data_IF_141642109264
#
_entry.id   IF_141642109264
#
_cell.length_a   1.000
_cell.length_b   1.000
_cell.length_c   1.000
_cell.angle_alpha   90.00
_cell.angle_beta   90.00
_cell.angle_gamma   90.00
#
_symmetry.space_group_name_H-M   'P 1'
#
loop_
_entity.id
_entity.type
_entity.pdbx_description
1 polymer ?
#
# COMPACT_ATOMS: atom_id res chain seq x y z
N UNK A 1 7.91 -5.55 -10.04
CA UNK A 1 6.53 -5.96 -10.04
C UNK A 1 6.10 -7.71 -10.43
N UNK A 2 6.78 -7.94 -11.55
CA UNK A 2 6.52 -9.23 -12.06
C UNK A 2 6.83 -10.54 -10.88
N UNK A 3 7.94 -10.12 -10.56
CA UNK A 3 8.53 -11.09 -9.48
C UNK A 3 7.24 -10.99 -8.14
N UNK A 4 7.13 -10.26 -7.64
CA UNK A 4 6.49 -10.16 -6.42
C UNK A 4 5.23 -10.34 -6.87
N UNK A 5 4.39 -10.21 -8.05
CA UNK A 5 2.94 -10.89 -8.52
C UNK A 5 2.94 -12.26 -8.47
N UNK A 6 4.24 -13.12 -8.81
CA UNK A 6 4.20 -14.47 -8.97
C UNK A 6 4.53 -15.41 -7.78
N UNK A 7 5.20 -15.02 -7.08
CA UNK A 7 5.64 -15.20 -5.35
C UNK A 7 4.80 -14.78 -4.02
N UNK A 8 4.25 -13.48 -4.35
CA UNK A 8 3.35 -13.41 -3.13
C UNK A 8 2.41 -14.37 -2.48
N UNK A 9 1.98 -15.15 -3.50
CA UNK A 9 0.79 -16.58 -2.94
C UNK A 9 1.16 -17.21 -1.94
N UNK A 10 2.42 -17.74 -2.65
CA UNK A 10 3.85 -18.78 -2.04
C UNK A 10 4.14 -18.20 -1.04
N UNK A 11 4.70 -17.26 -0.47
CA UNK A 11 5.15 -16.53 0.88
C UNK A 11 3.68 -16.48 1.84
N UNK A 12 2.94 -16.17 1.40
CA UNK A 12 1.47 -15.72 2.37
C UNK A 12 0.82 -17.19 2.35
N UNK A 13 1.42 -18.32 1.94
CA UNK A 13 1.47 -19.97 1.97
C UNK A 13 1.94 -20.68 3.07
N UNK A 14 3.19 -20.39 3.18
CA UNK A 14 4.37 -20.84 3.94
C UNK A 14 4.27 -19.57 5.41
N UNK A 15 3.84 -18.64 5.25
CA UNK A 15 3.94 -17.58 6.42
C UNK A 15 2.57 -17.71 7.10
N UNK A 16 1.18 -18.65 6.76
CA UNK A 16 0.26 -18.83 7.21
C UNK A 16 0.69 -20.39 7.81
N UNK A 17 1.13 -21.04 6.90
CA UNK A 17 1.32 -22.48 7.83
C UNK A 17 2.11 -22.54 9.23
N UNK A 18 2.92 -21.22 9.23
CA UNK A 18 3.93 -21.45 10.59
C UNK A 18 3.22 -20.15 11.62
N UNK A 19 2.09 -18.63 10.98
CA UNK A 19 1.66 -17.93 12.19
C UNK A 19 0.57 -18.28 12.61
N UNK A 20 -0.34 -19.08 11.78
CA UNK A 20 -1.50 -19.47 12.22
C UNK A 20 -2.64 -18.22 12.11
N UNK A 21 -2.22 -16.59 12.00
CA UNK A 21 -2.81 -15.31 12.03
C UNK A 21 -2.78 -15.37 10.76
N UNK A 22 -3.66 -14.60 10.05
CA UNK A 22 -4.08 -14.36 8.31
C UNK A 22 -3.47 -12.79 8.36
N UNK A 23 -3.62 -11.80 9.37
CA UNK A 23 -3.04 -10.50 9.57
C UNK A 23 -1.34 -10.42 9.82
N UNK A 24 -0.65 -11.77 10.46
CA UNK A 24 0.53 -12.16 10.90
C UNK A 24 1.13 -12.43 9.48
N UNK A 25 0.15 -13.46 9.01
CA UNK A 25 0.77 -14.20 7.64
C UNK A 25 0.65 -13.35 6.31
N UNK A 26 0.11 -11.96 5.83
CA UNK A 26 0.04 -11.37 5.20
C UNK A 26 1.41 -10.56 5.33
N UNK A 27 1.38 -9.93 6.49
CA UNK A 27 2.32 -9.02 7.10
C UNK A 27 3.98 -9.73 6.61
N UNK A 28 4.16 -11.16 7.26
CA UNK A 28 5.57 -11.85 7.28
C UNK A 28 5.29 -11.69 5.79
N UNK A 29 4.35 -12.32 4.94
CA UNK A 29 4.49 -12.57 3.41
C UNK A 29 5.21 -11.12 2.59
N UNK A 30 4.93 -9.91 2.95
CA UNK A 30 5.24 -8.65 2.16
C UNK A 30 6.83 -8.53 2.91
N UNK A 31 7.17 -8.86 4.03
CA UNK A 31 8.60 -8.93 4.77
C UNK A 31 9.38 -10.14 3.96
N UNK A 32 8.97 -11.11 3.94
CA UNK A 32 9.61 -12.32 3.26
C UNK A 32 9.78 -12.12 1.82
N UNK A 33 9.13 -12.00 1.04
CA UNK A 33 8.95 -11.34 -0.47
C UNK A 33 9.67 -10.25 -0.46
N UNK A 34 9.81 -9.19 0.13
CA UNK A 34 10.96 -7.84 -0.08
C UNK A 34 12.34 -8.69 0.25
N UNK A 35 13.04 -9.28 1.41
CA UNK A 35 14.18 -9.71 1.73
C UNK A 35 14.46 -10.70 0.50
N UNK A 36 13.33 -11.67 -0.32
CA UNK A 36 13.59 -12.41 -1.77
C UNK A 36 14.16 -11.59 -2.78
N UNK A 37 13.48 -10.32 -2.94
CA UNK A 37 13.87 -9.81 -4.19
C UNK A 37 15.30 -9.16 -4.18
N UNK A 38 15.63 -8.66 -3.04
CA UNK A 38 16.51 -8.29 -2.47
C UNK A 38 18.38 -9.50 -3.16
N UNK A 39 17.55 -10.99 -2.89
CA UNK A 39 18.73 -11.50 -3.23
C UNK A 39 18.56 -12.31 -4.90
N UNK A 40 17.65 -11.65 -5.90
CA UNK A 40 17.44 -11.67 -7.29
C UNK A 40 18.70 -10.83 -8.07
N UNK A 41 19.41 -11.32 -8.56
CA UNK A 41 20.47 -11.08 -9.44
C UNK A 41 19.80 -9.91 -10.64
N UNK A 42 18.88 -10.27 -10.95
CA UNK A 42 18.32 -9.40 -12.51
C UNK A 42 17.13 -8.45 -12.21
N UNK A 43 17.63 -7.95 -10.18
CA UNK A 43 16.16 -7.20 -9.73
C UNK A 43 17.28 -6.15 -9.20
N UNK A 44 17.44 -4.71 -9.96
CA UNK A 44 17.98 -3.54 -9.41
C UNK A 44 17.08 -3.11 -8.32
N UNK A 45 17.34 -3.20 -7.01
CA UNK A 45 16.14 -2.72 -5.59
C UNK A 45 16.76 -1.47 -5.60
N UNK A 46 17.96 -1.02 -6.32
CA UNK A 46 17.79 0.78 -5.56
C UNK A 46 17.28 1.75 -6.71
N UNK A 47 16.72 0.97 -8.08
CA UNK A 47 16.37 1.68 -9.44
C UNK A 47 14.72 1.42 -9.43
N UNK A 48 14.53 0.01 -8.45
CA UNK A 48 13.11 -0.44 -9.07
C UNK A 48 12.35 -0.94 -7.70
N UNK A 49 11.22 -0.03 -7.74
CA UNK A 49 10.04 -0.65 -6.38
C UNK A 49 8.84 -0.74 -7.35
N UNK A 50 8.12 -1.29 -6.15
CA UNK A 50 6.47 -1.81 -6.92
C UNK A 50 5.73 -1.57 -5.19
N UNK A 51 3.96 -1.20 -5.86
CA UNK A 51 3.65 -1.28 -4.95
C UNK A 51 2.79 -2.48 -4.58
N UNK A 52 2.31 -3.19 -3.46
CA UNK A 52 1.48 -4.05 -3.38
C UNK A 52 0.13 -4.01 -2.74
N UNK A 53 -0.69 -4.34 -2.91
CA UNK A 53 -1.88 -4.51 -2.29
C UNK A 53 -2.65 -5.93 -2.77
N UNK A 54 -2.88 -6.33 -1.32
CA UNK A 54 -3.69 -8.12 -1.90
C UNK A 54 -4.98 -8.07 -1.07
N UNK A 55 -5.89 -8.16 -1.40
CA UNK A 55 -7.03 -8.88 -0.94
C UNK A 55 -7.15 -10.49 -1.04
N UNK A 56 -7.75 -10.90 0.14
CA UNK A 56 -7.91 -12.48 0.82
C UNK A 56 -9.49 -12.25 1.71
N UNK A 57 -10.10 -13.71 0.90
CA UNK A 57 -11.45 -13.41 1.18
C UNK A 57 -11.36 -15.27 2.31
N UNK A 58 -11.61 -15.00 3.39
CA UNK A 58 -11.88 -16.23 4.17
C UNK A 58 -13.36 -16.18 4.59
N UNK A 59 -14.13 -17.17 3.96
CA UNK A 59 -15.73 -16.83 3.77
C UNK A 59 -15.94 -15.85 4.27
N UNK A 60 -16.75 -15.39 4.72
CA UNK A 60 -17.43 -14.38 4.72
C UNK A 60 -16.71 -12.62 5.04
N UNK A 61 -15.19 -13.40 5.17
CA UNK A 61 -14.29 -12.19 5.99
C UNK A 61 -13.38 -11.88 4.67
N UNK A 62 -13.09 -10.24 4.90
CA UNK A 62 -12.40 -10.17 4.30
C UNK A 62 -10.99 -9.79 4.55
N UNK A 63 -9.59 -10.02 3.91
CA UNK A 63 -8.58 -9.55 4.72
C UNK A 63 -7.90 -8.13 3.54
N UNK A 64 -7.52 -7.25 3.69
CA UNK A 64 -6.41 -6.34 2.95
C UNK A 64 -5.51 -5.95 3.13
N UNK A 65 -4.46 -6.06 2.73
CA UNK A 65 -2.92 -5.49 2.98
C UNK A 65 -2.69 -4.65 2.17
N UNK A 66 -2.05 -3.11 2.57
CA UNK A 66 -1.26 -2.73 1.01
C UNK A 66 -0.55 -1.87 1.69
N UNK A 67 0.79 -1.81 0.66
CA UNK A 67 1.78 -1.11 0.76
C UNK A 67 1.75 0.05 -0.66
N UNK A 68 1.76 1.09 -0.15
CA UNK A 68 2.08 1.84 -1.25
C UNK A 68 1.03 3.09 -1.74
N UNK A 69 0.57 3.57 -2.51
CA UNK A 69 -0.62 4.60 -2.91
C UNK A 69 -1.39 3.80 -3.36
N UNK A 70 -0.92 2.60 -3.76
CA UNK A 70 -2.21 1.98 -4.41
C UNK A 70 -3.89 1.77 -3.74
N UNK A 71 -4.51 1.42 -4.32
CA UNK A 71 -5.98 1.49 -3.32
C UNK A 71 -6.68 0.23 -3.48
N UNK A 72 -7.49 -0.22 -2.56
CA UNK A 72 -8.36 -1.18 -2.90
C UNK A 72 -9.90 -0.56 -2.74
N UNK A 73 -10.83 -0.63 -2.78
CA UNK A 73 -12.20 -0.20 -3.10
C UNK A 73 -13.09 -1.66 -2.64
N UNK A 74 -13.81 -1.53 -1.86
CA UNK A 74 -14.85 -2.80 -1.96
C UNK A 74 -15.90 -1.84 -1.79
N UNK A 75 -17.03 -2.40 -2.65
CA UNK A 75 -18.37 -2.34 -2.77
C UNK A 75 -19.25 -3.01 -2.41
N UNK A 76 -20.59 -2.77 -1.17
CA UNK A 76 -21.58 -3.42 -1.35
C UNK A 76 -22.70 -2.48 -1.63
N UNK A 77 -23.49 -3.50 -2.61
CA UNK A 77 -25.39 -3.07 -2.49
C UNK A 77 -26.14 -3.38 -1.54
N UNK A 78 -26.37 -2.47 -0.50
CA UNK A 78 -27.27 -2.69 0.45
C UNK A 78 -28.64 -2.53 0.47
N UNK A 79 -29.61 -3.42 0.44
CA UNK A 79 -30.83 -3.50 0.47
C UNK A 79 -31.78 -3.69 -0.47
N UNK A 80 -31.55 -4.58 -1.19
CA UNK A 80 -32.40 -5.32 -2.57
C UNK A 80 -33.15 -6.07 -2.07
N UNK A 81 -34.50 -5.78 -1.77
CA UNK A 81 -35.27 -6.22 -1.74
C UNK A 81 -36.31 -6.04 -2.47
N UNK A 82 -36.43 -6.77 -3.31
CA UNK A 82 -37.28 -7.06 -4.76
C UNK A 82 -36.97 -6.22 -6.11
N UNK A 83 -35.49 -6.68 -6.58
CA UNK A 83 -34.68 -6.38 -7.85
C UNK A 83 -35.06 -4.85 -7.89
N UNK A 84 -35.08 -4.37 -7.32
CA UNK A 84 -34.97 -2.80 -7.66
C UNK A 84 -33.16 -2.29 -7.55
N UNK A 85 -32.94 -2.31 -8.89
CA UNK A 85 -31.29 -1.72 -8.63
C UNK A 85 -30.67 -0.38 -8.57
N UNK A 86 -32.02 0.76 -8.50
CA UNK A 86 -31.81 1.84 -8.56
C UNK A 86 -31.55 3.06 -7.78
N UNK A 87 -32.02 2.31 -6.60
CA UNK A 87 -31.94 3.15 -5.16
C UNK A 87 -31.04 2.32 -4.10
N UNK A 88 -29.78 1.36 -4.40
CA UNK A 88 -28.85 0.56 -3.65
C UNK A 88 -28.10 1.90 -3.29
N UNK A 89 -28.19 1.36 -1.66
CA UNK A 89 -26.84 2.41 -1.02
C UNK A 89 -25.22 1.84 -0.87
N UNK A 90 -24.66 2.17 -1.41
CA UNK A 90 -22.88 1.70 -1.93
C UNK A 90 -22.57 1.68 -0.51
N UNK A 91 -22.02 0.58 0.13
CA UNK A 91 -21.21 0.84 1.60
C UNK A 91 -19.59 0.30 0.85
N UNK A 92 -18.84 1.51 1.13
CA UNK A 92 -17.37 1.38 0.46
C UNK A 92 -16.48 1.30 1.45
N UNK A 93 -15.47 0.45 1.15
CA UNK A 93 -14.32 0.85 2.16
C UNK A 93 -13.19 0.71 0.91
N UNK A 94 -12.19 2.05 1.63
CA UNK A 94 -11.04 1.92 0.94
C UNK A 94 -9.91 2.14 1.93
N UNK A 95 -8.70 1.28 1.24
CA UNK A 95 -7.44 1.62 1.93
C UNK A 95 -6.66 2.95 2.11
N UNK A 96 -5.88 3.13 3.18
CA UNK A 96 -5.31 4.12 3.85
C UNK A 96 -4.12 4.22 2.35
N UNK A 97 -3.86 5.06 1.66
CA UNK A 97 -2.79 5.34 0.62
C UNK A 97 -1.25 5.76 1.74
N UNK A 98 -0.18 4.84 1.66
CA UNK A 98 1.07 5.76 2.02
C UNK A 98 1.66 6.85 1.15
N UNK A 99 1.14 7.83 1.74
CA UNK A 99 1.74 9.12 0.73
C UNK A 99 2.57 9.78 1.47
N UNK A 100 3.36 11.10 1.14
CA UNK A 100 3.85 12.05 2.04
C UNK A 100 3.00 13.08 2.04
N UNK A 101 1.71 13.09 2.20
CA UNK A 101 0.62 14.11 2.61
C UNK A 101 0.23 13.36 3.62
N UNK A 102 0.47 12.40 4.15
CA UNK A 102 0.47 11.71 5.57
C UNK A 102 0.89 12.03 6.98
N UNK A 103 0.93 12.42 7.56
CA UNK A 103 1.36 12.81 8.82
C UNK A 103 2.29 11.86 9.79
N UNK A 104 1.78 10.42 9.39
CA UNK A 104 2.42 9.43 9.99
C UNK A 104 3.46 9.09 9.16
N UNK A 105 3.16 9.36 7.58
CA UNK A 105 4.45 8.94 6.54
C UNK A 105 5.61 9.58 7.07
N UNK A 106 4.98 11.21 7.26
CA UNK A 106 6.13 12.10 7.17
C UNK A 106 6.93 11.90 8.45
N UNK A 107 6.66 11.55 10.03
CA UNK A 107 6.99 11.16 10.85
C UNK A 107 8.12 10.09 11.09
N UNK A 108 7.50 9.35 10.39
CA UNK A 108 8.52 8.02 9.70
C UNK A 108 9.45 8.07 8.96
N UNK A 109 9.51 9.28 8.19
CA UNK A 109 10.83 8.91 6.95
C UNK A 109 11.84 10.28 8.41
N UNK A 110 11.16 11.00 8.36
CA UNK A 110 11.80 12.23 9.87
C UNK A 110 12.65 11.37 10.90
N UNK A 111 11.70 10.54 11.39
CA UNK A 111 12.87 9.43 12.23
C UNK A 111 13.36 8.79 11.95
N UNK A 112 13.67 8.71 10.65
CA UNK A 112 14.54 7.62 9.53
C UNK A 112 15.78 9.03 9.35
N UNK A 113 15.77 9.53 9.56
CA UNK A 113 16.66 10.94 9.23
C UNK A 113 16.75 11.48 7.40
N UNK A 114 15.54 10.68 7.05
CA UNK A 114 15.14 11.42 5.71
C UNK A 114 14.37 12.75 6.03
N UNK A 115 14.57 13.56 4.61
CA UNK A 115 13.96 14.28 4.05
C UNK A 115 13.29 14.56 3.15
N UNK A 116 11.86 15.57 3.38
CA UNK A 116 10.64 15.17 2.17
C UNK A 116 10.69 16.91 1.79
N UNK A 117 10.56 16.87 0.05
CA UNK A 117 10.31 18.27 -0.66
C UNK A 117 10.09 18.32 -1.53
N UNK A 118 9.50 18.81 -2.26
CA UNK A 118 9.05 19.49 -3.75
C UNK A 118 10.28 19.44 -4.63
N UNK A 119 10.08 19.25 -5.95
CA UNK A 119 11.56 19.42 -6.67
C UNK A 119 12.08 20.94 -6.70
N UNK A 120 11.04 22.30 -6.16
CA UNK A 120 11.41 23.71 -5.94
C UNK A 120 12.30 23.61 -4.80
N UNK A 121 11.83 23.15 -3.49
CA UNK A 121 12.50 22.91 -2.21
C UNK A 121 14.28 22.53 -2.35
N UNK A 122 13.90 21.65 -3.09
CA UNK A 122 15.46 20.78 -3.72
C UNK A 122 16.14 21.33 -4.65
N UNK A 123 15.51 22.68 -5.08
CA UNK A 123 17.02 23.41 -6.05
C UNK A 123 16.80 24.35 -6.10
N UNK A 124 16.37 25.31 -4.49
CA UNK A 124 16.72 26.00 -3.49
C UNK A 124 15.49 27.15 -4.37
N UNK A 125 14.70 27.02 -5.35
CA UNK A 125 13.68 28.02 -6.11
C UNK A 125 12.41 28.41 -4.89
N UNK A 126 12.32 27.62 -3.97
CA UNK A 126 11.40 27.90 -3.05
C UNK A 126 12.07 27.73 -1.30
N UNK A 127 11.62 28.32 -0.41
CA UNK A 127 12.04 27.77 0.90
C UNK A 127 11.00 26.18 1.69
N UNK A 128 11.86 26.03 2.61
CA UNK A 128 11.54 24.64 3.12
C UNK A 128 10.46 24.90 4.00
N UNK A 129 9.87 23.88 3.51
CA UNK A 129 7.97 24.21 4.04
C UNK A 129 7.20 22.56 3.76
N UNK A 130 6.59 22.59 4.93
CA UNK A 130 5.34 20.95 4.91
C UNK A 130 4.18 21.41 4.17
N UNK A 131 3.28 22.41 3.65
CA UNK A 131 1.93 23.07 3.90
C UNK A 131 2.19 22.80 2.10
N UNK A 132 2.17 21.49 1.33
CA UNK A 132 1.88 20.90 -0.11
C UNK A 132 0.88 20.64 -0.31
N UNK A 133 0.53 20.71 -1.92
CA UNK A 133 -1.16 20.62 -2.15
C UNK A 133 -1.15 19.55 -2.75
N UNK A 134 -2.26 18.92 -3.00
CA UNK A 134 -2.82 17.90 -3.68
C UNK A 134 -2.80 17.72 -5.10
N UNK A 135 -2.46 19.04 -5.41
CA UNK A 135 -2.70 19.47 -6.78
C UNK A 135 -1.46 20.27 -7.55
N UNK A 136 -0.24 20.24 -6.53
CA UNK A 136 0.75 20.96 -7.62
C UNK A 136 2.36 19.63 -7.41
N UNK A 137 3.36 19.99 -7.52
CA UNK A 137 3.81 19.34 -7.28
C UNK A 137 4.19 18.62 -5.75
N UNK A 138 4.33 17.05 -5.81
CA UNK A 138 4.34 16.67 -4.92
C UNK A 138 5.24 16.47 -4.11
N UNK A 139 5.44 16.43 -3.67
CA UNK A 139 7.08 16.41 -2.75
C UNK A 139 7.21 14.52 -2.55
N UNK A 140 8.66 14.84 -2.34
CA UNK A 140 9.39 13.31 -3.04
C UNK A 140 10.29 13.18 -1.44
N UNK A 141 11.13 12.00 -1.54
CA UNK A 141 12.08 11.65 -0.15
C UNK A 141 13.43 11.99 -1.13
#
# INVERSE_FOLDING_TARGET
SRYVSKNIQLRFSDALSTLGSMKSALTSAHLLLHDCVKQVDNIKTDLSGTTITTLLFDGETVYVSNLGDSVCMIGSACGATNGDVANQGLCRLKTPEHTLFSDTELDRIRRSGGKVMSINQRDGTEPMHDNWSRKGDPPRI
#
